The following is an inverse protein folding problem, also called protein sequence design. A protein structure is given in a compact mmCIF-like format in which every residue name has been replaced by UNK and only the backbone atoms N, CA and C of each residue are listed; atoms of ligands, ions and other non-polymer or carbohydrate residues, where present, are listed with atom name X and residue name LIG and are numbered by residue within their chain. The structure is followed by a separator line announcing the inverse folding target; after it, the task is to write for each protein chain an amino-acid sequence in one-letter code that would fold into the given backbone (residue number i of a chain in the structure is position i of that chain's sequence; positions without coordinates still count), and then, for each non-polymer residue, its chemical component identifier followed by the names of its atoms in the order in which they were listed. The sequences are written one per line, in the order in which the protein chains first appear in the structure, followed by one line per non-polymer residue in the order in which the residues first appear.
data_IF_426378995559
#
_entry.id   IF_426378995559
#
_cell.length_a   1.000
_cell.length_b   1.000
_cell.length_c   1.000
_cell.angle_alpha   90.00
_cell.angle_beta   90.00
_cell.angle_gamma   90.00
#
_symmetry.space_group_name_H-M   'P 1'
#
loop_
_entity.id
_entity.type
_entity.pdbx_description
1 polymer ?
#
# COMPACT_ATOMS: atom_id res chain seq x y z
N UNK A 1 -14.12 1.51 -28.70
CA UNK A 1 -13.28 1.36 -27.67
C UNK A 1 -12.02 0.99 -27.35
N UNK A 2 -11.49 2.22 -26.31
CA UNK A 2 -10.66 2.59 -26.25
C UNK A 2 -9.39 1.46 -25.76
N UNK A 3 -8.44 0.98 -26.66
CA UNK A 3 -7.44 -0.06 -26.06
C UNK A 3 -7.21 0.15 -24.41
N UNK A 4 -7.23 -1.19 -23.32
CA UNK A 4 -7.18 -1.04 -22.12
C UNK A 4 -5.17 -0.60 -21.75
N UNK A 5 -5.25 0.70 -21.56
CA UNK A 5 -3.78 1.58 -20.87
C UNK A 5 -2.88 0.41 -19.85
N UNK A 6 -2.03 -0.83 -21.00
CA UNK A 6 -1.24 -1.50 -20.10
C UNK A 6 -0.18 -0.73 -19.19
N UNK A 7 -0.54 -0.08 -18.27
CA UNK A 7 0.25 0.62 -17.27
C UNK A 7 0.59 -0.19 -16.32
N UNK A 8 1.82 0.05 -15.91
CA UNK A 8 2.41 -0.62 -14.76
C UNK A 8 2.77 -0.12 -13.71
N UNK A 9 2.21 -0.30 -12.40
CA UNK A 9 2.22 -0.23 -10.99
C UNK A 9 3.30 -0.35 -9.84
N UNK A 10 3.63 0.75 -9.42
CA UNK A 10 4.78 0.14 -8.05
C UNK A 10 3.59 -0.66 -7.08
N UNK A 11 4.25 -2.19 -6.38
CA UNK A 11 3.53 -3.02 -5.67
C UNK A 11 3.24 -2.09 -3.96
N UNK A 12 4.39 -0.81 -3.86
CA UNK A 12 4.19 -0.55 -2.62
C UNK A 12 3.04 0.77 -2.91
N UNK A 13 2.98 1.69 -3.74
CA UNK A 13 2.79 2.76 -3.77
C UNK A 13 1.48 2.61 -4.77
N UNK A 14 1.00 1.74 -5.36
CA UNK A 14 -0.19 1.78 -6.35
C UNK A 14 -0.24 2.70 -7.71
N UNK A 15 1.09 3.41 -7.49
CA UNK A 15 1.20 4.59 -8.87
C UNK A 15 1.99 4.28 -9.77
N UNK A 16 2.02 4.85 -10.75
CA UNK A 16 2.88 4.53 -12.05
C UNK A 16 4.37 4.55 -11.34
N UNK A 17 5.68 3.91 -11.49
CA UNK A 17 6.65 4.24 -11.42
C UNK A 17 7.68 5.55 -12.15
N UNK A 18 8.29 6.75 -11.87
CA UNK A 18 8.86 7.20 -11.78
C UNK A 18 10.31 6.92 -12.54
N UNK A 19 11.04 5.74 -11.66
CA UNK A 19 11.93 4.91 -11.82
C UNK A 19 11.80 3.60 -11.21
N UNK A 20 11.53 2.84 -12.56
CA UNK A 20 11.30 1.63 -12.11
C UNK A 20 12.10 0.40 -11.89
N UNK A 21 11.91 -0.47 -10.73
CA UNK A 21 12.91 -0.72 -10.59
C UNK A 21 12.20 -2.30 -10.28
N UNK A 22 12.66 -3.86 -10.72
CA UNK A 22 12.37 -5.15 -10.95
C UNK A 22 12.77 -5.88 -9.54
N UNK A 23 12.51 -6.44 -8.58
CA UNK A 23 13.49 -7.35 -7.46
C UNK A 23 13.22 -8.82 -8.80
N UNK A 24 14.63 -9.14 -8.59
CA UNK A 24 15.08 -10.81 -9.05
C UNK A 24 13.98 -11.93 -8.78
N UNK A 25 13.95 -11.25 -7.05
CA UNK A 25 13.69 -13.24 -6.70
C UNK A 25 12.31 -12.73 -6.21
N UNK A 26 11.37 -11.88 -6.77
CA UNK A 26 9.82 -11.93 -6.48
C UNK A 26 9.64 -11.47 -7.81
N UNK A 27 9.94 -11.11 -8.95
CA UNK A 27 9.65 -10.68 -9.76
C UNK A 27 8.78 -9.35 -9.58
N UNK A 28 8.34 -8.61 -8.74
CA UNK A 28 7.65 -7.42 -8.36
C UNK A 28 8.40 -6.01 -9.05
N UNK A 29 7.39 -5.08 -9.50
CA UNK A 29 7.70 -4.11 -9.45
C UNK A 29 7.81 -2.79 -8.92
N UNK A 30 8.84 -2.04 -8.35
CA UNK A 30 8.79 -0.90 -7.54
C UNK A 30 9.29 0.21 -8.01
N UNK A 31 9.30 1.24 -7.19
CA UNK A 31 9.54 2.83 -7.43
C UNK A 31 10.98 2.57 -6.55
N UNK A 32 12.00 2.73 -7.04
CA UNK A 32 13.59 2.75 -6.69
C UNK A 32 13.36 3.18 -4.94
N UNK A 33 13.31 4.67 -5.00
CA UNK A 33 13.26 5.52 -3.73
C UNK A 33 12.45 4.80 -2.67
N UNK A 34 11.15 4.15 -3.57
CA UNK A 34 10.64 3.32 -2.27
C UNK A 34 11.17 2.24 -1.80
N UNK A 35 11.10 1.30 -2.38
CA UNK A 35 12.21 -0.31 -2.40
C UNK A 35 13.22 0.25 -1.19
N UNK A 36 14.15 0.96 -2.08
CA UNK A 36 15.53 1.17 -1.33
C UNK A 36 15.82 1.54 0.05
N UNK A 37 14.45 2.65 0.56
CA UNK A 37 14.22 2.35 2.08
C UNK A 37 13.33 1.47 2.80
N UNK A 38 12.54 0.62 2.08
CA UNK A 38 12.22 -0.64 2.66
C UNK A 38 12.92 -1.60 3.17
N UNK A 39 14.01 -2.03 2.03
CA UNK A 39 14.91 -2.98 2.19
C UNK A 39 16.21 -2.20 3.28
N UNK A 40 16.38 -1.17 3.24
CA UNK A 40 17.37 -0.38 4.64
C UNK A 40 16.25 -0.71 5.93
N UNK A 41 14.95 -0.60 5.86
CA UNK A 41 14.73 -0.37 7.51
C UNK A 41 14.36 -1.79 7.71
N UNK A 42 13.73 -2.54 6.71
CA UNK A 42 13.71 -4.11 7.24
C UNK A 42 14.71 -5.19 6.91
N UNK A 43 15.23 -4.90 5.64
CA UNK A 43 15.96 -6.13 5.13
C UNK A 43 15.09 -7.22 4.26
N UNK A 44 14.15 -6.99 4.30
CA UNK A 44 12.61 -7.54 3.50
C UNK A 44 12.19 -6.94 2.77
N UNK A 45 11.57 -7.87 1.39
CA UNK A 45 10.50 -7.10 0.56
C UNK A 45 9.46 -7.56 1.62
N UNK A 46 8.75 -6.22 0.89
CA UNK A 46 7.58 -5.19 1.49
C UNK A 46 6.30 -6.24 1.00
N UNK A 47 6.28 -6.90 0.01
CA UNK A 47 4.82 -7.71 -0.64
C UNK A 47 5.13 -9.03 0.06
N UNK A 48 6.29 -9.89 -0.31
CA UNK A 48 6.37 -11.23 -0.18
C UNK A 48 7.04 -11.76 1.46
N UNK A 49 7.75 -10.59 1.75
CA UNK A 49 8.19 -10.64 3.39
C UNK A 49 9.75 -11.76 2.89
N UNK A 50 10.28 -11.93 1.53
CA UNK A 50 11.65 -12.87 1.89
C UNK A 50 12.70 -11.74 1.73
N UNK A 51 13.58 -12.39 2.09
CA UNK A 51 15.22 -11.25 1.82
C UNK A 51 15.22 -11.14 0.86
N UNK A 52 15.87 -9.54 0.70
CA UNK A 52 16.56 -8.84 -0.34
C UNK A 52 17.15 -8.27 -0.35
N UNK A 53 18.25 -8.34 -1.37
CA UNK A 53 19.04 -7.14 -1.29
C UNK A 53 19.00 -6.03 -2.17
N UNK A 54 19.80 -4.78 -1.90
CA UNK A 54 19.81 -3.67 -2.88
C UNK A 54 20.43 -4.23 -4.14
N UNK A 55 21.13 -5.61 -4.54
CA UNK A 55 21.95 -5.75 -5.83
C UNK A 55 21.41 -6.42 -6.28
N UNK A 56 20.03 -7.05 -6.03
CA UNK A 56 18.91 -7.81 -6.30
C UNK A 56 17.95 -7.42 -7.29
N UNK A 57 17.68 -5.65 -7.12
CA UNK A 57 17.12 -4.42 -7.94
C UNK A 57 17.84 -4.72 -9.51
N UNK A 58 17.02 -4.34 -10.03
CA UNK A 58 17.25 -4.73 -11.44
C UNK A 58 16.33 -2.88 -12.06
N UNK A 59 16.90 -2.15 -12.72
CA UNK A 59 16.54 -0.89 -13.44
C UNK A 59 15.82 -1.46 -14.72
N UNK A 60 14.66 -0.78 -14.88
CA UNK A 60 13.69 -1.32 -15.72
C UNK A 60 14.13 0.15 -16.76
N UNK A 61 14.28 0.04 -17.64
CA UNK A 61 14.15 0.85 -18.96
C UNK A 61 12.65 1.38 -19.29
N UNK A 62 11.96 2.41 -18.57
CA UNK A 62 10.32 2.85 -19.18
C UNK A 62 10.42 3.86 -19.64
N UNK A 63 9.84 4.06 -20.42
CA UNK A 63 9.19 6.05 -21.09
C UNK A 63 8.72 6.30 -19.58
N UNK A 64 9.25 7.31 -19.38
CA UNK A 64 9.39 8.64 -18.75
C UNK A 64 7.23 8.81 -18.77
N UNK A 65 6.52 8.49 -17.93
CA UNK A 65 5.40 9.04 -17.86
C UNK A 65 5.13 9.74 -16.80
N UNK A 66 5.07 11.00 -17.45
CA UNK A 66 5.14 12.54 -17.69
C UNK A 66 3.45 12.76 -17.05
N UNK A 67 3.36 13.12 -15.91
CA UNK A 67 1.52 13.42 -15.80
C UNK A 67 1.82 15.11 -15.94
N UNK A 68 1.27 15.61 -16.82
CA UNK A 68 0.72 16.64 -16.95
C UNK A 68 0.68 17.86 -15.33
N UNK A 69 1.52 18.88 -15.47
CA UNK A 69 1.46 19.89 -14.34
C UNK A 69 0.37 20.67 -14.47
N UNK A 70 -0.65 20.50 -13.56
CA UNK A 70 -1.77 21.21 -13.41
C UNK A 70 -1.14 22.92 -13.48
N UNK A 71 -2.33 23.54 -14.00
CA UNK A 71 -1.92 24.82 -14.34
C UNK A 71 -1.81 25.53 -12.73
N UNK A 72 -2.43 25.60 -11.84
CA UNK A 72 -2.34 25.91 -10.47
C UNK A 72 -1.52 25.62 -10.11
N UNK A 73 0.03 24.71 -10.18
CA UNK A 73 1.03 24.53 -9.84
C UNK A 73 2.25 25.38 -10.57
N UNK A 74 1.95 26.57 -10.98
CA UNK A 74 2.57 27.26 -11.73
C UNK A 74 3.14 28.91 -10.82
N UNK A 75 2.47 28.85 -9.72
CA UNK A 75 2.69 30.07 -8.95
C UNK A 75 2.74 29.14 -7.28
N UNK A 76 3.72 30.21 -6.43
CA UNK A 76 3.63 29.85 -5.11
C UNK A 76 2.18 29.69 -4.23
N UNK A 77 1.31 30.43 -4.64
CA UNK A 77 0.38 30.14 -4.10
C UNK A 77 -0.11 29.01 -4.18
N UNK A 78 -0.45 28.49 -5.20
CA UNK A 78 -1.21 28.10 -6.41
C UNK A 78 -0.46 26.35 -5.52
N UNK A 79 0.89 26.18 -5.49
CA UNK A 79 1.74 25.26 -4.88
C UNK A 79 1.04 24.77 -3.77
N UNK A 80 1.35 26.32 -2.72
CA UNK A 80 0.75 25.83 -1.23
C UNK A 80 -0.71 25.40 -1.22
N UNK A 81 -1.81 25.68 -1.63
CA UNK A 81 -3.04 25.31 -2.05
C UNK A 81 -3.17 23.58 -2.10
N UNK A 82 -2.16 23.13 -3.21
CA UNK A 82 -2.24 22.24 -3.91
C UNK A 82 -1.50 21.10 -2.68
N UNK A 83 -0.65 21.82 -1.60
CA UNK A 83 0.05 21.11 -0.58
C UNK A 83 -0.88 20.60 0.55
N UNK A 84 -1.62 22.03 1.00
CA UNK A 84 -3.04 21.79 1.48
C UNK A 84 -4.15 21.05 1.55
N UNK A 85 -4.32 20.54 0.35
CA UNK A 85 -5.81 19.85 -0.35
C UNK A 85 -4.80 18.59 0.29
N UNK A 86 -3.35 18.32 -0.32
CA UNK A 86 -3.11 17.25 -0.59
C UNK A 86 -2.99 16.37 1.11
N UNK A 87 -2.31 17.68 1.73
CA UNK A 87 -2.25 16.93 3.35
C UNK A 87 -3.68 16.86 4.55
N UNK A 88 -5.08 17.77 3.68
CA UNK A 88 -5.93 17.44 4.09
C UNK A 88 -6.59 16.60 3.73
N UNK A 89 -6.60 16.05 2.86
CA UNK A 89 -6.52 14.50 2.19
C UNK A 89 -6.41 13.55 2.59
N UNK A 90 -5.00 13.18 3.13
CA UNK A 90 -4.33 12.09 3.87
C UNK A 90 -4.53 12.41 4.86
N UNK A 91 -4.81 13.47 6.25
CA UNK A 91 -5.06 13.26 7.13
C UNK A 91 -6.92 12.83 7.28
N UNK A 92 -7.52 12.74 6.47
CA UNK A 92 -9.19 12.40 6.38
C UNK A 92 -8.78 10.86 6.59
N UNK A 93 -8.08 10.71 5.66
CA UNK A 93 -7.77 9.15 5.30
C UNK A 93 -7.33 8.42 6.31
N UNK A 94 -5.95 9.07 7.30
CA UNK A 94 -5.42 8.11 8.53
C UNK A 94 -6.63 8.23 9.59
N UNK A 95 -7.90 9.62 9.20
CA UNK A 95 -8.84 9.47 10.60
C UNK A 95 -9.86 8.47 10.33
N UNK A 96 -10.31 8.05 9.02
CA UNK A 96 -11.06 7.08 8.92
C UNK A 96 -10.39 5.70 8.80
N UNK A 97 -8.79 5.38 8.75
CA UNK A 97 -8.52 3.97 8.30
C UNK A 97 -8.31 3.60 9.65
N UNK A 98 -7.83 4.86 10.70
CA UNK A 98 -7.79 4.24 12.48
C UNK A 98 -9.47 4.14 13.13
N UNK A 99 -10.57 4.89 12.48
CA UNK A 99 -12.02 4.55 12.73
C UNK A 99 -12.20 3.01 11.94
N UNK A 100 -11.97 2.64 11.04
CA UNK A 100 -12.23 1.23 10.76
C UNK A 100 -11.36 -0.27 11.38
N UNK A 101 -10.00 0.45 11.32
CA UNK A 101 -9.26 -0.23 12.26
C UNK A 101 -10.02 -0.88 13.95
N UNK A 102 -10.70 0.18 14.44
CA UNK A 102 -11.38 0.22 15.68
C UNK A 102 -12.34 -0.74 15.89
N UNK A 103 -13.20 -0.50 15.05
CA UNK A 103 -14.60 -0.81 14.32
C UNK A 103 -14.10 -2.57 14.13
N UNK A 104 -13.16 -3.18 13.03
CA UNK A 104 -12.49 -4.26 12.73
C UNK A 104 -12.31 -5.63 13.80
N UNK A 105 -11.25 -4.51 15.24
CA UNK A 105 -10.92 -4.57 16.13
C UNK A 105 -12.25 -5.50 17.11
N UNK A 106 -13.35 -4.40 17.05
CA UNK A 106 -14.30 -4.34 17.76
C UNK A 106 -15.02 -6.00 17.12
N UNK A 107 -15.38 -6.16 15.58
CA UNK A 107 -16.41 -7.21 15.27
C UNK A 107 -15.49 -8.31 15.55
N UNK A 108 -13.91 -8.38 15.28
CA UNK A 108 -13.53 -9.77 15.13
C UNK A 108 -12.87 -10.22 16.92
N UNK A 109 -13.50 -9.36 17.77
CA UNK A 109 -13.52 -9.49 19.75
C UNK A 109 -15.01 -9.84 19.70
N UNK A 110 -15.97 -9.59 19.15
CA UNK A 110 -17.22 -10.54 19.23
C UNK A 110 -17.38 -11.66 18.64
N UNK A 111 -16.53 -11.90 17.44
CA UNK A 111 -16.73 -12.98 16.40
C UNK A 111 -16.02 -14.09 17.88
N UNK A 112 -14.85 -13.60 18.15
CA UNK A 112 -14.09 -14.64 18.66
C UNK A 112 -14.94 -14.92 20.42
N UNK A 113 -15.08 -14.00 21.44
CA UNK A 113 -16.48 -14.15 22.06
C UNK A 113 -17.48 -15.07 21.69
N UNK A 114 -18.19 -15.28 20.34
CA UNK A 114 -19.31 -15.69 19.66
C UNK A 114 -18.67 -17.29 19.72
N UNK A 115 -17.83 -17.45 18.97
CA UNK A 115 -16.82 -19.19 18.78
C UNK A 115 -16.91 -19.27 20.02
N UNK A 116 -16.17 -19.09 21.09
CA UNK A 116 -15.89 -19.27 22.26
C UNK A 116 -17.19 -19.96 23.06
N UNK A 117 -18.24 -19.45 22.86
CA UNK A 117 -19.51 -19.48 23.22
C UNK A 117 -19.78 -20.96 22.50
N UNK A 118 -20.11 -20.78 21.01
CA UNK A 118 -20.07 -22.24 20.29
C UNK A 118 -19.62 -22.96 20.95
N UNK A 119 -18.46 -23.28 20.74
CA UNK A 119 -17.62 -23.80 21.55
C UNK A 119 -18.21 -24.82 23.02
N UNK A 120 -18.85 -24.48 23.81
CA UNK A 120 -18.96 -24.70 25.17
C UNK A 120 -20.08 -25.49 24.79
N UNK A 121 -20.82 -24.75 23.82
CA UNK A 121 -22.48 -25.03 23.25
C UNK A 121 -22.37 -26.65 23.52
N UNK A 122 -21.15 -26.69 22.06
CA UNK A 122 -21.14 -28.44 21.24
C UNK A 122 -20.79 -29.33 22.29
N UNK A 123 -19.23 -28.75 22.98
CA UNK A 123 -18.96 -29.22 23.82
C UNK A 123 -19.74 -30.12 25.08
N UNK A 124 -21.14 -29.48 25.63
CA UNK A 124 -22.43 -29.68 26.58
C UNK A 124 -23.07 -30.98 25.15
N UNK A 125 -23.43 -30.39 24.06
CA UNK A 125 -23.94 -31.26 23.71
C UNK A 125 -23.53 -32.74 23.13
N UNK A 126 -21.58 -32.49 23.07
CA UNK A 126 -21.73 -34.16 22.96
C UNK A 126 -21.12 -34.81 24.36
N UNK A 127 -21.47 -33.81 25.55
CA UNK A 127 -21.08 -34.54 27.01
C UNK A 127 -22.39 -35.07 27.17
N UNK A 128 -23.71 -35.16 26.69
CA UNK A 128 -25.09 -35.97 26.93
C UNK A 128 -24.68 -36.66 25.80
#
# INVERSE_FOLDING_TARGET
GSPPSRTMFCAISGTVPEEPVVSRTTGHLYEKRLITKAIAATGRCPVSNEEIDADDLVDVKAAKSIKPRPASATSVPGLLSILQDEWDATMLEVATLRQHLDSTRQELSQALYQHDAACRVIARAQSV
#
